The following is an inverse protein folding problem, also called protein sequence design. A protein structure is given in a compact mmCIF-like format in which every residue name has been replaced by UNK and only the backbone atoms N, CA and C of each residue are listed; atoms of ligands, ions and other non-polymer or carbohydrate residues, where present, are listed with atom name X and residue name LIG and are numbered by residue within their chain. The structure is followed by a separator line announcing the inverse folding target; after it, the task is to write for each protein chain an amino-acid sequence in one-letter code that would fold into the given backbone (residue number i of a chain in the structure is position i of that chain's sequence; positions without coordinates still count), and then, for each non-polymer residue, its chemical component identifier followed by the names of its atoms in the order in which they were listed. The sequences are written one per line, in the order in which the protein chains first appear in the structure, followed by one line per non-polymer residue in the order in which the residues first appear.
data_IF_047144735379
#
_entry.id   IF_047144735379
#
_cell.length_a   1.000
_cell.length_b   1.000
_cell.length_c   1.000
_cell.angle_alpha   90.00
_cell.angle_beta   90.00
_cell.angle_gamma   90.00
#
_symmetry.space_group_name_H-M   'P 1'
#
loop_
_entity.id
_entity.type
_entity.pdbx_description
1 polymer ?
#
# COMPACT_ATOMS: atom_id res chain seq x y z
N UNK A 1 24.98 -2.20 -21.26
CA UNK A 1 23.53 -1.16 -21.95
C UNK A 1 23.58 -0.60 -20.46
N UNK A 2 23.86 0.89 -20.68
CA UNK A 2 23.37 2.17 -19.64
C UNK A 2 21.89 2.16 -19.33
N UNK A 3 21.50 1.89 -18.58
CA UNK A 3 20.53 2.34 -17.67
C UNK A 3 19.84 3.80 -17.21
N UNK A 4 19.39 4.48 -18.28
CA UNK A 4 19.42 6.12 -17.65
C UNK A 4 18.24 6.16 -16.82
N UNK A 5 18.49 6.45 -15.95
CA UNK A 5 18.04 6.29 -14.34
C UNK A 5 17.21 7.98 -14.91
N UNK A 6 15.60 7.64 -14.45
CA UNK A 6 14.67 9.23 -14.84
C UNK A 6 15.02 10.32 -13.99
N UNK A 7 15.47 11.40 -13.86
CA UNK A 7 16.29 12.39 -13.40
C UNK A 7 15.18 12.59 -12.05
N UNK A 8 15.52 11.86 -10.68
CA UNK A 8 15.31 12.31 -9.92
C UNK A 8 14.92 13.36 -9.19
N UNK A 9 13.86 14.44 -8.41
CA UNK A 9 13.86 15.71 -8.21
C UNK A 9 14.64 15.88 -7.33
N UNK A 10 15.94 17.22 -7.10
CA UNK A 10 17.06 17.23 -5.99
C UNK A 10 15.92 16.85 -4.27
N UNK A 11 16.67 16.28 -3.37
CA UNK A 11 16.24 16.91 -2.25
C UNK A 11 15.80 17.85 -1.62
N UNK A 12 16.59 19.01 -2.19
CA UNK A 12 16.48 19.98 -1.82
C UNK A 12 14.92 20.90 -2.40
N UNK A 13 14.69 20.96 -3.51
CA UNK A 13 13.57 21.14 -4.09
C UNK A 13 11.91 20.32 -3.31
N UNK A 14 12.20 19.35 -3.21
CA UNK A 14 11.45 18.73 -2.30
C UNK A 14 11.16 19.16 -0.94
N UNK A 15 11.61 19.65 -0.47
CA UNK A 15 12.36 20.06 0.93
C UNK A 15 11.15 21.48 0.99
N UNK A 16 11.44 22.32 -0.15
CA UNK A 16 11.10 23.82 -0.53
C UNK A 16 9.33 23.40 -0.90
N UNK A 17 9.36 22.54 -1.62
CA UNK A 17 7.74 21.94 -1.77
C UNK A 17 7.00 21.64 -1.25
N UNK A 18 7.71 21.07 0.22
CA UNK A 18 7.10 20.22 1.67
C UNK A 18 6.70 21.76 2.73
N UNK A 19 7.26 22.68 2.52
CA UNK A 19 7.69 23.64 3.25
C UNK A 19 6.56 25.32 2.88
N UNK A 20 5.93 24.95 1.59
CA UNK A 20 4.96 26.03 1.51
C UNK A 20 3.62 25.28 1.14
N UNK A 21 2.98 25.25 2.07
CA UNK A 21 1.54 24.84 2.97
C UNK A 21 0.66 25.45 0.96
N UNK A 22 0.53 26.48 0.68
CA UNK A 22 -0.08 26.57 -1.01
C UNK A 22 0.22 25.83 -2.00
N UNK A 23 1.86 25.68 -1.79
CA UNK A 23 2.14 24.77 -3.01
C UNK A 23 1.51 23.19 -2.72
N UNK A 24 1.59 23.19 -1.54
CA UNK A 24 1.64 21.61 -1.55
C UNK A 24 0.23 21.32 -1.54
N UNK A 25 -0.77 22.63 -1.00
CA UNK A 25 -2.13 22.32 -1.33
C UNK A 25 -2.83 22.27 -3.06
N UNK A 26 -2.00 22.94 -3.70
CA UNK A 26 -1.89 23.28 -5.12
C UNK A 26 -2.27 21.65 -5.86
N UNK A 27 -0.66 21.21 -5.46
CA UNK A 27 -0.18 19.99 -6.03
C UNK A 27 -0.47 19.05 -5.55
N UNK A 28 -1.37 19.12 -4.30
CA UNK A 28 -2.64 17.83 -3.95
C UNK A 28 -3.88 18.08 -4.68
N UNK A 29 -4.23 18.82 -5.14
CA UNK A 29 -5.71 19.67 -5.65
C UNK A 29 -5.47 19.17 -7.34
N UNK A 30 -4.28 19.61 -8.13
CA UNK A 30 -3.88 18.83 -9.39
C UNK A 30 -3.80 17.74 -9.36
N UNK A 31 -3.01 17.10 -8.60
CA UNK A 31 -3.10 15.30 -8.19
C UNK A 31 -4.23 14.95 -8.07
N UNK A 32 -5.15 14.81 -7.23
CA UNK A 32 -6.52 14.90 -7.22
C UNK A 32 -7.30 14.81 -8.26
N UNK A 33 -7.38 16.23 -9.56
CA UNK A 33 -8.10 16.30 -10.19
C UNK A 33 -7.67 15.55 -11.38
N UNK A 34 -5.75 15.07 -11.56
CA UNK A 34 -5.77 14.00 -12.44
C UNK A 34 -6.15 12.34 -12.11
N UNK A 35 -6.07 12.46 -10.72
CA UNK A 35 -6.64 10.47 -10.25
C UNK A 35 -7.95 10.31 -10.08
N UNK A 36 -8.71 11.57 -9.85
CA UNK A 36 -10.18 11.38 -9.54
C UNK A 36 -11.03 11.80 -10.35
N UNK A 37 -10.91 12.37 -11.49
CA UNK A 37 -11.78 13.15 -12.61
C UNK A 37 -12.27 11.94 -13.04
N UNK A 38 -13.50 11.77 -13.97
CA UNK A 38 -13.90 10.92 -14.71
C UNK A 38 -13.23 10.03 -15.96
N UNK A 39 -12.18 10.87 -16.26
CA UNK A 39 -11.41 10.01 -17.13
C UNK A 39 -10.70 8.77 -16.40
N UNK A 40 -10.52 8.88 -15.20
CA UNK A 40 -10.32 7.46 -14.17
C UNK A 40 -10.62 6.03 -14.65
N UNK A 41 -11.58 6.49 -15.06
CA UNK A 41 -12.45 4.56 -15.67
C UNK A 41 -11.83 4.32 -17.68
N UNK A 42 -11.74 5.58 -17.86
CA UNK A 42 -10.85 5.51 -19.37
C UNK A 42 -9.21 4.83 -19.35
N UNK A 43 -8.69 5.40 -18.24
CA UNK A 43 -7.07 5.58 -18.03
C UNK A 43 -7.01 3.83 -17.07
N UNK A 44 -7.84 3.06 -16.47
CA UNK A 44 -7.91 2.31 -16.08
C UNK A 44 -7.90 1.00 -17.09
N UNK A 45 -9.09 1.46 -18.11
CA UNK A 45 -9.40 0.26 -19.06
C UNK A 45 -7.90 0.13 -19.84
N UNK A 46 -7.49 1.17 -20.20
CA UNK A 46 -6.50 1.13 -21.06
C UNK A 46 -5.47 0.40 -20.60
N UNK A 47 -4.97 1.04 -19.23
CA UNK A 47 -4.32 0.23 -18.27
C UNK A 47 -4.46 -1.43 -18.32
N UNK A 48 -5.74 -1.49 -18.12
CA UNK A 48 -6.35 -3.62 -18.46
C UNK A 48 -5.65 -3.79 -19.45
N UNK A 49 -5.98 -3.33 -20.75
CA UNK A 49 -5.53 -3.44 -21.89
C UNK A 49 -4.35 -3.86 -22.46
N UNK A 50 -3.58 -2.79 -21.82
CA UNK A 50 -1.82 -2.38 -22.17
C UNK A 50 -1.21 -3.57 -21.06
N UNK A 51 -2.10 -4.27 -19.81
CA UNK A 51 -0.85 -4.93 -18.98
C UNK A 51 -2.53 -5.78 -18.27
N UNK A 52 -2.72 -7.15 -19.58
CA UNK A 52 -3.33 -7.93 -18.95
C UNK A 52 -2.86 -8.67 -18.23
N UNK A 53 -3.51 -9.43 -16.76
CA UNK A 53 -3.02 -10.23 -15.82
C UNK A 53 -2.56 -11.57 -16.41
N UNK A 54 -2.08 -11.60 -16.02
CA UNK A 54 -1.12 -13.09 -16.35
C UNK A 54 -1.20 -13.90 -15.32
N UNK A 55 -1.88 -14.74 -16.19
CA UNK A 55 -2.19 -16.12 -14.67
C UNK A 55 -1.39 -17.21 -14.87
N UNK A 56 -1.21 -18.10 -16.34
CA UNK A 56 -0.36 -18.98 -16.70
C UNK A 56 0.71 -18.99 -17.34
N UNK A 57 2.23 -19.61 -17.42
CA UNK A 57 3.46 -19.48 -18.12
C UNK A 57 4.04 -18.54 -17.61
N UNK A 58 4.35 -18.02 -16.19
CA UNK A 58 4.77 -17.35 -15.49
C UNK A 58 5.34 -17.68 -14.10
N UNK A 59 7.00 -17.99 -14.11
CA UNK A 59 7.73 -18.27 -12.77
C UNK A 59 7.80 -18.01 -12.05
N UNK A 60 6.73 -18.32 -10.67
CA UNK A 60 6.90 -17.55 -9.24
C UNK A 60 7.17 -18.01 -8.09
N UNK A 61 7.59 -17.87 -7.21
CA UNK A 61 8.50 -18.55 -5.73
C UNK A 61 7.14 -19.25 -5.69
N UNK A 62 7.08 -20.35 -4.86
CA UNK A 62 6.26 -21.22 -4.31
C UNK A 62 5.25 -20.25 -3.75
N UNK A 63 3.96 -20.85 -3.63
CA UNK A 63 2.95 -20.11 -2.46
C UNK A 63 3.44 -20.64 -1.31
N UNK A 64 3.38 -19.68 -0.13
CA UNK A 64 3.54 -19.99 1.15
C UNK A 64 2.10 -20.21 2.27
N UNK A 65 1.00 -19.32 1.24
CA UNK A 65 -0.34 -19.08 1.46
C UNK A 65 -1.29 -20.12 0.96
N UNK A 66 -2.77 -19.94 1.40
CA UNK A 66 -3.74 -20.76 0.05
C UNK A 66 -5.08 -19.55 0.53
N UNK A 67 -4.84 -18.38 -0.86
CA UNK A 67 -6.05 -17.60 -0.91
C UNK A 67 -6.53 -17.70 -1.49
N UNK A 68 -8.38 -17.58 -1.05
CA UNK A 68 -9.44 -17.58 -2.08
C UNK A 68 -9.35 -15.80 -2.78
N UNK A 69 -8.58 -15.85 -3.78
CA UNK A 69 -8.63 -14.69 -4.49
C UNK A 69 -9.74 -13.87 -4.89
N UNK A 70 -11.01 -14.81 -5.83
CA UNK A 70 -12.31 -13.95 -5.82
C UNK A 70 -12.77 -13.55 -4.96
N UNK A 71 -13.00 -14.37 -3.38
CA UNK A 71 -13.65 -13.84 -2.33
C UNK A 71 -13.50 -12.63 -2.07
N UNK A 72 -11.57 -12.61 -1.55
CA UNK A 72 -10.97 -11.05 -1.06
C UNK A 72 -11.43 -10.27 -2.06
N UNK A 73 -10.87 -10.50 -3.54
CA UNK A 73 -11.15 -9.33 -4.30
C UNK A 73 -12.78 -8.65 -4.31
N UNK A 74 -13.76 -9.41 -4.20
CA UNK A 74 -15.04 -9.01 -3.85
C UNK A 74 -15.50 -8.39 -2.98
N UNK A 75 -14.99 -8.54 -1.55
CA UNK A 75 -14.37 -7.93 -0.17
C UNK A 75 -13.95 -6.50 -0.47
N UNK A 76 -12.73 -6.59 -0.98
CA UNK A 76 -12.41 -5.13 -1.63
C UNK A 76 -13.14 -4.41 -2.46
N UNK A 77 -13.66 -4.98 -3.26
CA UNK A 77 -14.57 -4.08 -3.79
C UNK A 77 -15.99 -3.65 -3.03
N UNK A 78 -16.37 -4.27 -2.42
CA UNK A 78 -17.26 -3.73 -1.71
C UNK A 78 -17.16 -2.95 -0.71
N UNK A 79 -16.14 -3.53 0.05
CA UNK A 79 -15.58 -2.73 1.70
C UNK A 79 -14.27 -1.62 1.63
N UNK A 80 -13.56 -1.90 0.91
CA UNK A 80 -11.81 -1.49 0.38
C UNK A 80 -11.03 -2.38 1.07
N UNK A 81 -11.24 -3.45 2.37
CA UNK A 81 -10.58 -4.03 3.03
C UNK A 81 -10.94 -5.61 2.88
N UNK A 82 -10.07 -6.57 3.21
CA UNK A 82 -10.28 -7.80 3.33
C UNK A 82 -8.78 -8.16 4.20
N UNK A 83 -9.56 -9.15 5.16
CA UNK A 83 -8.47 -9.67 6.32
C UNK A 83 -8.17 -11.41 5.13
N UNK A 84 -6.99 -11.27 5.13
CA UNK A 84 -6.28 -12.45 4.40
C UNK A 84 -6.01 -13.68 4.91
N UNK A 85 -6.09 -13.39 6.46
CA UNK A 85 -5.60 -14.91 7.59
C UNK A 85 -4.69 -14.31 8.21
N UNK A 86 -3.67 -15.34 8.44
CA UNK A 86 -1.99 -15.22 9.00
C UNK A 86 -1.20 -15.92 8.52
N UNK A 87 0.00 -15.25 8.29
CA UNK A 87 1.42 -15.44 8.02
C UNK A 87 1.89 -16.49 8.97
N UNK A 88 2.29 -17.84 8.10
CA UNK A 88 3.24 -19.42 9.42
C UNK A 88 4.27 -18.76 10.28
N UNK A 89 3.78 -18.67 11.40
CA UNK A 89 4.71 -18.39 12.63
C UNK A 89 6.14 -18.69 12.26
N UNK A 90 6.92 -19.11 11.57
CA UNK A 90 8.27 -19.46 11.17
C UNK A 90 8.28 -18.32 10.35
N UNK A 91 7.63 -18.41 9.12
CA UNK A 91 7.72 -16.68 8.53
C UNK A 91 8.12 -15.76 9.20
N UNK A 92 6.71 -15.40 9.89
CA UNK A 92 6.77 -14.43 10.71
C UNK A 92 8.07 -14.52 11.94
N UNK A 93 8.76 -15.38 12.31
CA UNK A 93 10.04 -14.87 12.99
C UNK A 93 11.09 -14.54 12.05
N UNK A 94 11.32 -15.74 11.15
CA UNK A 94 12.45 -14.78 10.18
C UNK A 94 12.19 -13.38 10.18
N UNK A 95 11.12 -12.93 9.17
CA UNK A 95 10.80 -11.54 8.80
C UNK A 95 11.17 -10.59 10.32
N UNK A 96 10.33 -10.91 11.47
CA UNK A 96 10.84 -9.91 12.21
C UNK A 96 12.21 -9.58 13.15
N UNK A 97 12.55 -10.90 12.79
CA UNK A 97 14.34 -11.09 13.33
C UNK A 97 15.34 -9.98 12.74
N UNK A 98 14.71 -9.65 11.60
CA UNK A 98 15.48 -8.82 10.50
C UNK A 98 15.09 -7.25 11.51
N UNK A 99 14.11 -7.03 11.82
CA UNK A 99 14.12 -5.71 12.58
C UNK A 99 13.93 -5.66 14.17
N UNK A 100 14.20 -6.58 14.94
CA UNK A 100 14.51 -6.58 16.22
C UNK A 100 15.37 -5.58 16.92
N UNK A 101 16.44 -4.90 16.02
CA UNK A 101 17.41 -4.05 16.49
C UNK A 101 17.28 -2.70 15.72
N UNK A 102 16.15 -2.93 14.92
CA UNK A 102 15.93 -1.67 14.20
C UNK A 102 15.19 -0.69 15.15
N UNK A 103 15.40 1.21 14.87
CA UNK A 103 15.13 1.96 15.76
C UNK A 103 13.80 2.01 15.18
N UNK A 104 12.95 2.73 16.00
CA UNK A 104 11.91 3.32 15.18
C UNK A 104 11.53 4.25 13.76
N UNK A 105 11.19 3.90 12.60
CA UNK A 105 11.43 4.66 10.96
C UNK A 105 10.52 3.22 10.07
N UNK A 106 10.83 3.18 8.94
CA UNK A 106 10.36 2.75 7.82
C UNK A 106 11.42 2.92 6.90
N UNK A 107 11.63 1.38 6.62
CA UNK A 107 12.75 0.77 5.98
C UNK A 107 12.18 0.36 4.73
N UNK A 108 12.75 0.62 3.51
CA UNK A 108 12.74 -0.08 2.15
C UNK A 108 13.15 -1.10 1.53
N UNK A 109 12.85 -1.51 0.53
CA UNK A 109 13.59 -2.84 0.02
C UNK A 109 13.93 -4.25 0.22
N UNK A 110 13.33 -4.66 1.07
CA UNK A 110 12.87 -6.01 1.69
C UNK A 110 12.46 -6.83 0.55
N UNK A 111 12.22 -6.24 -0.88
CA UNK A 111 11.27 -7.83 -1.74
C UNK A 111 12.38 -8.98 -2.17
N UNK A 112 13.57 -8.35 -1.77
CA UNK A 112 14.73 -9.32 -2.04
C UNK A 112 14.78 -10.32 -1.13
N UNK A 113 14.83 -10.01 0.24
CA UNK A 113 14.75 -11.09 1.11
C UNK A 113 13.93 -12.36 1.06
N UNK A 114 14.24 -13.54 1.11
CA UNK A 114 13.66 -14.77 0.85
C UNK A 114 12.08 -14.77 1.10
N UNK A 115 11.78 -14.39 2.15
CA UNK A 115 10.81 -15.25 2.93
C UNK A 115 9.78 -14.33 2.52
N UNK A 116 9.54 -12.89 2.60
CA UNK A 116 9.19 -11.76 1.86
C UNK A 116 8.87 -11.62 0.68
N UNK A 117 9.70 -11.87 -0.04
CA UNK A 117 10.22 -12.14 -1.71
C UNK A 117 8.87 -13.35 -1.98
N UNK A 118 8.81 -14.82 -1.32
CA UNK A 118 7.96 -15.63 -1.28
C UNK A 118 6.37 -15.40 -1.24
N UNK A 119 6.15 -14.76 -0.01
CA UNK A 119 5.09 -14.03 0.17
C UNK A 119 4.84 -12.76 -0.67
N UNK A 120 5.40 -11.80 -1.09
CA UNK A 120 4.95 -10.93 -2.36
C UNK A 120 4.70 -11.10 -3.18
N UNK A 121 5.32 -12.06 -3.82
CA UNK A 121 5.47 -12.49 -5.69
C UNK A 121 4.85 -13.99 -5.88
N UNK A 122 4.50 -14.72 -4.56
CA UNK A 122 3.51 -15.62 -4.03
C UNK A 122 2.21 -15.47 -5.12
N UNK A 123 2.27 -16.88 -5.72
CA UNK A 123 0.93 -16.66 -6.54
C UNK A 123 -0.46 -16.20 -5.79
N UNK A 124 -0.44 -16.74 -4.53
CA UNK A 124 -1.29 -16.40 -3.54
C UNK A 124 -1.90 -15.18 -3.64
N UNK A 125 -1.09 -14.09 -3.26
CA UNK A 125 -1.29 -13.22 -2.96
C UNK A 125 -1.11 -12.09 -4.44
N UNK A 126 -0.18 -12.52 -5.68
CA UNK A 126 -0.53 -11.69 -6.75
C UNK A 126 -1.93 -12.29 -7.35
N UNK A 127 -2.34 -13.15 -7.21
CA UNK A 127 -3.93 -13.50 -7.95
C UNK A 127 -5.33 -12.62 -6.94
N UNK A 128 -5.01 -12.37 -5.95
CA UNK A 128 -5.54 -11.52 -5.42
C UNK A 128 -5.88 -10.07 -6.10
N UNK A 129 -4.31 -9.40 -5.82
CA UNK A 129 -3.81 -8.46 -6.53
C UNK A 129 -4.43 -8.39 -8.27
N UNK A 130 -4.19 -9.35 -8.89
CA UNK A 130 -4.49 -9.04 -10.04
C UNK A 130 -6.06 -9.12 -10.55
N UNK A 131 -6.56 -9.98 -9.39
CA UNK A 131 -8.47 -9.91 -9.50
C UNK A 131 -8.79 -8.63 -9.16
N UNK A 132 -8.35 -7.97 -8.16
CA UNK A 132 -8.72 -6.71 -7.65
C UNK A 132 -8.05 -5.14 -8.78
N UNK A 133 -7.26 -5.76 -9.69
CA UNK A 133 -6.60 -4.26 -9.84
C UNK A 133 -7.23 -4.74 -11.66
N UNK A 134 -7.49 -6.09 -12.01
CA UNK A 134 -7.59 -6.39 -13.76
C UNK A 134 -6.61 -6.10 -14.27
N UNK A 135 -5.60 -5.50 -13.82
CA UNK A 135 -3.90 -5.72 -14.58
C UNK A 135 -3.24 -6.58 -14.10
N UNK A 136 -1.74 -6.50 -14.24
CA UNK A 136 -0.86 -7.38 -14.26
C UNK A 136 0.12 -5.82 -13.45
N UNK A 137 0.06 -6.33 -12.27
CA UNK A 137 0.49 -5.28 -11.06
C UNK A 137 2.44 -5.41 -11.10
N UNK A 138 2.14 -3.52 -10.88
CA UNK A 138 3.60 -3.38 -10.37
C UNK A 138 3.67 -3.54 -9.00
N UNK A 139 5.22 -3.97 -8.38
CA UNK A 139 5.13 -3.83 -6.69
C UNK A 139 5.43 -2.37 -6.46
N UNK A 140 5.27 -1.68 -5.81
CA UNK A 140 5.96 -0.33 -5.59
C UNK A 140 6.54 0.03 -4.55
N UNK A 141 6.05 -0.76 -3.78
CA UNK A 141 7.06 -0.35 -2.14
C UNK A 141 6.42 -1.72 -1.73
N UNK A 142 8.22 -2.03 -0.98
CA UNK A 142 7.73 -3.48 -0.33
C UNK A 142 8.71 -2.69 1.52
N UNK A 143 7.86 -2.46 2.72
CA UNK A 143 8.78 -1.28 3.30
C UNK A 143 8.58 -2.48 4.74
N UNK A 144 9.11 -2.79 6.05
CA UNK A 144 9.21 -2.99 7.42
C UNK A 144 8.78 -1.17 8.20
N UNK A 145 7.80 -0.99 8.72
CA UNK A 145 7.68 0.01 9.52
C UNK A 145 7.69 -0.52 11.00
N UNK A 146 8.46 0.10 11.52
CA UNK A 146 8.74 0.16 12.79
C UNK A 146 8.24 1.08 13.82
N UNK A 147 7.36 0.66 14.37
CA UNK A 147 6.44 2.11 15.11
C UNK A 147 7.41 1.54 16.96
N UNK A 148 7.23 2.52 17.84
CA UNK A 148 7.61 2.95 19.27
C UNK A 148 6.34 3.41 20.07
N UNK A 149 6.12 3.15 21.13
CA UNK A 149 5.69 3.86 22.11
C UNK A 149 5.72 5.60 21.82
N UNK A 150 4.78 6.28 21.47
CA UNK A 150 4.12 7.62 21.45
C UNK A 150 4.02 8.44 23.09
N UNK A 151 5.00 9.42 23.28
CA UNK A 151 4.61 10.20 24.13
C UNK A 151 3.23 11.35 23.79
N UNK A 152 2.20 11.30 24.02
CA UNK A 152 1.17 12.42 23.12
C UNK A 152 1.33 13.65 23.75
N UNK A 153 2.30 14.35 25.08
CA UNK A 153 2.46 15.32 25.22
C UNK A 153 3.75 16.16 23.90
N UNK A 154 5.05 14.96 23.58
CA UNK A 154 6.00 15.49 22.97
C UNK A 154 6.26 15.15 21.57
N UNK A 155 4.96 14.02 21.06
CA UNK A 155 5.03 13.56 19.70
C UNK A 155 3.85 14.39 19.13
N UNK A 156 4.53 15.46 18.03
CA UNK A 156 3.77 16.05 17.00
C UNK A 156 2.90 15.40 16.41
N UNK A 157 1.59 15.92 16.44
CA UNK A 157 0.12 15.18 15.89
C UNK A 157 0.60 14.57 14.60
N UNK A 158 0.96 13.54 14.22
CA UNK A 158 1.47 13.01 12.71
C UNK A 158 -0.11 12.82 11.60
N UNK A 159 -0.02 13.26 11.00
CA UNK A 159 -0.95 13.01 9.81
C UNK A 159 -1.48 11.84 9.52
N UNK A 160 -0.86 10.88 9.62
CA UNK A 160 -1.26 9.61 9.96
C UNK A 160 -2.14 9.03 11.13
N UNK A 161 -2.53 9.91 12.22
CA UNK A 161 -2.98 9.49 13.02
C UNK A 161 -4.61 10.31 12.78
N UNK A 162 -4.92 10.90 11.97
CA UNK A 162 -6.15 11.53 11.37
C UNK A 162 -6.54 10.85 10.21
N UNK A 163 -7.52 10.35 9.77
CA UNK A 163 -8.32 9.97 9.04
C UNK A 163 -7.89 10.56 7.48
N UNK A 164 -7.01 9.79 6.70
CA UNK A 164 -6.52 10.40 5.33
C UNK A 164 -6.62 9.19 4.22
N UNK A 165 -6.58 9.70 3.34
CA UNK A 165 -6.28 8.41 1.99
C UNK A 165 -5.10 8.68 1.49
N UNK A 166 -4.48 7.42 0.51
CA UNK A 166 -4.01 7.77 0.04
C UNK A 166 -3.91 7.50 -1.83
N UNK A 167 -3.41 7.69 -2.21
CA UNK A 167 -3.35 7.26 -4.11
C UNK A 167 -2.31 6.94 -4.88
N UNK A 168 -1.76 5.93 -4.96
CA UNK A 168 -0.76 5.52 -5.78
C UNK A 168 -0.95 4.97 -7.20
N UNK A 169 -1.25 6.31 -8.05
CA UNK A 169 -1.57 6.32 -9.26
C UNK A 169 -3.15 5.82 -9.81
N UNK A 170 -3.63 5.27 -10.80
CA UNK A 170 -5.11 5.14 -11.05
C UNK A 170 -5.67 4.18 -10.09
N UNK A 171 -4.71 3.36 -9.76
CA UNK A 171 -5.34 1.80 -8.93
C UNK A 171 -4.65 1.26 -8.48
N UNK A 172 -4.44 1.10 -7.00
CA UNK A 172 -3.41 0.79 -5.87
C UNK A 172 -3.50 -0.49 -4.84
N UNK A 173 -3.22 -1.44 -4.23
CA UNK A 173 -3.61 -1.90 -3.42
C UNK A 173 -2.90 -2.56 -2.37
N UNK A 174 -3.03 -1.85 -1.12
CA UNK A 174 -1.86 -2.32 0.07
C UNK A 174 -1.81 -3.61 0.40
N UNK A 175 -1.05 -4.63 0.50
CA UNK A 175 -0.81 -5.95 1.66
C UNK A 175 0.09 -4.91 2.54
N UNK A 176 -0.63 -5.38 3.93
CA UNK A 176 -0.07 -5.56 5.45
C UNK A 176 -0.13 -6.50 6.18
N UNK A 177 1.31 -6.67 6.86
CA UNK A 177 1.21 -7.75 7.59
C UNK A 177 1.60 -7.41 8.97
N UNK A 178 1.05 -7.78 9.91
CA UNK A 178 1.64 -7.73 11.46
C UNK A 178 2.46 -8.72 11.31
N UNK A 179 3.85 -7.95 12.16
CA UNK A 179 5.25 -8.60 12.61
C UNK A 179 4.52 -8.93 14.15
N UNK A 180 4.33 -8.62 14.89
CA UNK A 180 3.83 -8.07 16.27
C UNK A 180 2.97 -8.26 16.48
N UNK A 181 2.00 -8.60 18.03
CA UNK A 181 0.51 -8.63 18.44
C UNK A 181 0.28 -7.30 18.46
N UNK A 182 -1.25 -7.25 17.86
CA UNK A 182 -1.80 -5.33 17.23
C UNK A 182 -2.59 -5.29 18.19
N UNK A 183 -2.70 -4.72 19.25
CA UNK A 183 -4.40 -4.07 19.98
C UNK A 183 -4.75 -2.99 20.05
N UNK A 184 -5.35 -2.57 19.77
CA UNK A 184 -6.07 -0.80 20.12
C UNK A 184 -4.99 0.13 20.43
N UNK A 185 -4.09 -0.36 21.49
CA UNK A 185 -3.26 0.73 22.31
C UNK A 185 -1.84 0.30 21.01
N UNK A 186 -1.52 -0.57 20.45
CA UNK A 186 -0.32 -0.73 19.35
C UNK A 186 -0.33 -0.10 18.27
N UNK A 187 -1.12 1.18 18.21
CA UNK A 187 -1.29 1.53 16.83
C UNK A 187 -1.65 0.92 15.71
N UNK A 188 -2.98 0.00 15.88
CA UNK A 188 -4.10 -0.76 15.04
C UNK A 188 -4.44 0.48 13.83
N UNK A 189 -4.11 0.36 12.26
CA UNK A 189 -4.59 0.27 11.56
C UNK A 189 -6.08 0.28 11.67
N UNK A 190 -6.68 1.66 11.14
CA UNK A 190 -8.47 1.76 10.92
C UNK A 190 -8.51 2.67 9.66
N UNK A 191 -9.88 1.81 9.35
CA UNK A 191 -10.25 1.48 8.04
C UNK A 191 -11.77 2.58 7.62
N UNK A 192 -12.13 2.78 7.07
CA UNK A 192 -13.41 3.52 6.96
C UNK A 192 -14.22 2.50 5.36
N UNK A 193 -15.03 1.60 6.10
CA UNK A 193 -15.86 0.58 4.92
C UNK A 193 -16.42 1.69 3.59
N UNK A 194 -15.62 1.01 2.64
CA UNK A 194 -16.91 1.25 0.89
C UNK A 194 -16.37 2.65 1.00
N UNK A 195 -15.11 3.62 1.46
CA UNK A 195 -15.34 4.73 1.52
C UNK A 195 -14.13 5.22 0.23
N UNK A 196 -13.46 4.03 -0.27
CA UNK A 196 -12.47 4.00 -1.45
C UNK A 196 -13.61 3.98 -2.67
N UNK A 197 -14.62 4.00 -3.01
CA UNK A 197 -15.57 4.26 -4.06
C UNK A 197 -16.04 5.87 -3.98
N UNK A 198 -16.51 6.75 -2.81
CA UNK A 198 -17.23 7.85 -2.42
C UNK A 198 -16.26 8.71 -2.39
N UNK A 199 -16.04 9.30 -3.22
CA UNK A 199 -15.17 10.79 -2.55
C UNK A 199 -15.86 11.97 -2.89
N UNK A 200 -15.84 13.20 -2.32
CA UNK A 200 -16.09 14.36 -2.25
C UNK A 200 -14.75 15.11 -2.75
N UNK A 201 -15.25 16.42 -3.87
CA UNK A 201 -13.84 16.95 -4.36
C UNK A 201 -13.04 17.72 -2.70
N UNK A 202 -13.57 18.33 -2.09
CA UNK A 202 -13.46 18.96 -1.07
C UNK A 202 -12.05 18.23 0.11
N UNK A 203 -12.83 15.93 -0.55
CA UNK A 203 -11.97 15.37 0.42
C UNK A 203 -10.18 15.69 -0.33
N UNK A 204 -10.43 15.75 -1.64
CA UNK A 204 -9.21 15.89 -2.78
C UNK A 204 -8.26 16.58 -1.83
N UNK A 205 -8.72 17.41 -1.22
CA UNK A 205 -7.88 19.15 -1.54
C UNK A 205 -7.36 19.17 0.26
N UNK A 206 -8.09 18.22 1.10
CA UNK A 206 -7.92 18.25 3.11
C UNK A 206 -6.58 17.12 2.55
N UNK A 207 -5.73 17.77 4.09
CA UNK A 207 -4.85 16.70 4.05
C UNK A 207 -5.18 15.40 5.01
N UNK A 208 -6.48 15.90 5.43
CA UNK A 208 -7.04 15.01 6.78
C UNK A 208 -8.52 15.01 6.76
N UNK A 209 -9.59 14.43 7.41
CA UNK A 209 -11.30 14.68 7.72
C UNK A 209 -10.69 14.22 9.40
N UNK A 210 -11.45 15.23 10.63
CA UNK A 210 -12.05 15.00 11.77
C UNK A 210 -12.73 13.82 11.99
N UNK A 211 -12.23 13.29 13.34
CA UNK A 211 -13.59 11.93 13.59
C UNK A 211 -14.73 11.78 13.39
N UNK A 212 -15.30 13.13 13.93
CA UNK A 212 -16.61 13.73 14.21
C UNK A 212 -17.20 13.67 12.72
N UNK A 213 -16.55 14.51 11.76
CA UNK A 213 -16.97 14.04 10.26
C UNK A 213 -17.39 12.61 9.89
N UNK A 214 -16.05 12.36 10.23
CA UNK A 214 -15.97 10.87 9.32
C UNK A 214 -17.15 9.82 9.93
N UNK A 215 -17.54 10.12 11.81
CA UNK A 215 -18.43 9.46 12.18
C UNK A 215 -19.66 10.00 11.92
N UNK A 216 -20.13 11.42 11.52
CA UNK A 216 -21.11 11.83 11.14
C UNK A 216 -21.67 11.72 9.46
N UNK A 217 -20.41 10.73 8.42
CA UNK A 217 -20.88 10.77 7.36
C UNK A 217 -20.80 9.13 7.12
N UNK A 218 -20.25 8.51 7.99
CA UNK A 218 -20.16 7.16 8.07
C UNK A 218 -20.34 6.08 9.27
N UNK A 219 -21.62 6.61 9.21
CA UNK A 219 -21.70 6.09 10.73
C UNK A 219 -21.57 4.26 11.10
N UNK A 220 -21.04 4.25 11.88
CA UNK A 220 -20.95 2.44 11.65
C UNK A 220 -19.90 1.59 10.83
N UNK A 221 -19.18 2.75 9.61
CA UNK A 221 -18.46 1.73 8.73
C UNK A 221 -16.69 1.87 9.31
N UNK A 222 -16.35 2.59 10.81
CA UNK A 222 -14.84 2.23 11.11
C UNK A 222 -14.84 0.96 11.73
N UNK A 223 -13.78 0.75 11.11
CA UNK A 223 -13.15 -0.70 11.29
C UNK A 223 -11.85 -0.84 11.91
N UNK A 224 -11.55 -1.02 13.34
CA UNK A 224 -10.07 -1.28 13.36
C UNK A 224 -9.56 -2.71 13.52
N UNK A 225 -8.44 -2.89 12.94
CA UNK A 225 -7.67 -3.72 12.49
C UNK A 225 -6.64 -4.47 13.80
N UNK A 226 -7.50 -5.13 14.25
CA UNK A 226 -6.30 -5.91 15.60
C UNK A 226 -6.14 -7.62 15.25
N UNK A 227 -4.77 -8.08 15.99
CA UNK A 227 -4.82 -9.11 15.88
C UNK A 227 -3.82 -9.67 15.89
N UNK A 228 -3.08 -10.73 16.37
CA UNK A 228 -1.83 -11.76 16.84
C UNK A 228 -0.82 -11.52 15.13
N UNK A 229 0.40 -11.34 15.71
CA UNK A 229 1.45 -11.45 14.88
C UNK A 229 0.91 -12.30 13.63
N UNK A 230 1.33 -11.94 12.33
CA UNK A 230 1.17 -12.74 11.43
C UNK A 230 -0.29 -12.48 10.43
N UNK A 231 -1.36 -11.26 11.16
CA UNK A 231 -2.16 -10.88 10.68
C UNK A 231 -1.71 -10.07 9.33
N UNK A 232 -2.52 -10.53 8.97
CA UNK A 232 -2.92 -10.00 7.46
C UNK A 232 -3.92 -9.40 7.16
N UNK A 233 -3.99 -8.15 6.22
CA UNK A 233 -4.92 -7.68 5.57
C UNK A 233 -4.63 -7.44 4.20
N UNK A 234 -5.25 -6.99 3.15
CA UNK A 234 -5.38 -6.06 1.80
C UNK A 234 -6.32 -4.69 2.00
N UNK A 235 -6.01 -3.92 2.09
CA UNK A 235 -6.40 -2.55 1.77
C UNK A 235 -6.28 -1.96 0.35
N UNK A 236 -7.16 -0.86 0.19
CA UNK A 236 -7.31 0.02 -0.65
C UNK A 236 -7.22 1.19 -0.32
N UNK A 237 -5.81 1.75 0.12
CA UNK A 237 -5.81 2.95 0.72
C UNK A 237 -6.20 4.17 0.45
N UNK A 238 -7.04 4.29 -0.85
CA UNK A 238 -7.92 5.65 -1.19
C UNK A 238 -9.10 5.18 -0.39
N UNK A 239 -8.85 4.72 0.63
CA UNK A 239 -10.38 4.45 1.67
C UNK A 239 -9.94 5.57 2.79
N UNK A 240 -10.55 5.88 3.11
CA UNK A 240 -9.99 6.60 4.58
C UNK A 240 -9.60 5.53 5.69
N UNK A 241 -8.28 6.15 6.16
CA UNK A 241 -8.12 5.34 7.12
C UNK A 241 -6.84 5.96 7.85
N UNK A 242 -6.19 5.53 8.77
CA UNK A 242 -5.39 5.72 9.96
C UNK A 242 -4.96 4.89 10.60
N UNK A 243 -3.63 5.07 11.59
CA UNK A 243 -3.20 4.42 12.29
C UNK A 243 -3.81 4.88 14.02
N UNK A 244 -4.02 3.97 14.96
CA UNK A 244 -4.44 4.61 16.26
C UNK A 244 -2.46 4.88 16.80
N UNK A 245 -2.60 5.40 18.14
CA UNK A 245 -1.21 5.80 18.65
C UNK A 245 -0.43 4.67 18.94
N UNK A 246 0.39 4.61 19.15
CA UNK A 246 1.31 3.41 19.44
C UNK A 246 1.56 3.99 21.19
N UNK A 247 1.38 2.62 22.42
CA UNK A 247 1.85 2.70 23.23
C UNK A 247 2.64 1.24 23.71
N UNK A 248 3.14 0.69 22.31
CA UNK A 248 3.79 -0.42 22.92
C UNK A 248 4.60 -0.47 21.40
N UNK A 249 5.51 -1.32 20.92
CA UNK A 249 6.13 -1.29 20.06
C UNK A 249 5.44 -2.39 18.66
N UNK A 250 5.33 -1.54 17.40
CA UNK A 250 5.02 -2.56 16.84
C UNK A 250 5.17 -2.70 15.21
N UNK A 251 5.70 -3.89 14.42
CA UNK A 251 6.16 -4.00 13.35
C UNK A 251 5.49 -4.01 12.36
N UNK A 252 5.54 -3.99 11.40
CA UNK A 252 4.56 -4.18 10.18
C UNK A 252 5.26 -4.14 9.31
N UNK A 253 4.96 -5.22 8.01
CA UNK A 253 5.14 -5.28 6.71
C UNK A 253 4.30 -4.60 6.16
N UNK A 254 4.58 -3.17 4.75
CA UNK A 254 3.75 -2.79 4.56
C UNK A 254 4.24 -2.89 2.57
N UNK A 255 3.66 -3.42 1.96
CA UNK A 255 3.58 -4.06 0.49
C UNK A 255 2.50 -3.08 -0.52
N UNK A 256 3.30 -2.21 -1.34
CA UNK A 256 2.54 -1.53 -2.46
C UNK A 256 2.25 -2.18 -3.57
N UNK A 257 0.91 -2.34 -4.28
CA UNK A 257 1.04 -3.04 -5.52
C UNK A 257 0.16 -1.76 -6.31
N UNK A 258 0.17 -1.34 -7.63
CA UNK A 258 -0.14 -0.82 -8.16
C UNK A 258 -0.84 -1.18 -9.94
N UNK A 259 -1.52 -0.87 -10.06
CA UNK A 259 -1.95 -1.09 -11.62
C UNK A 259 -0.61 -1.00 -12.54
N UNK A 260 0.16 0.40 -12.61
CA UNK A 260 1.22 0.49 -13.05
C UNK A 260 1.89 1.53 -12.73
N UNK A 261 3.41 1.58 -12.93
CA UNK A 261 4.32 2.86 -12.31
C UNK A 261 3.76 3.78 -12.68
N UNK A 262 3.41 4.28 -11.97
CA UNK A 262 3.49 6.18 -12.09
C UNK A 262 4.30 7.21 -11.03
N UNK A 263 4.95 8.20 -12.27
CA UNK A 263 5.93 9.10 -11.50
C UNK A 263 5.08 10.07 -10.44
N UNK A 264 3.86 9.55 -10.74
CA UNK A 264 3.01 10.82 -9.05
C UNK A 264 2.25 9.98 -8.04
N UNK A 265 3.04 8.97 -8.25
CA UNK A 265 2.47 7.53 -6.54
C UNK A 265 2.93 8.73 -5.59
N UNK A 266 1.97 8.91 -4.45
CA UNK A 266 1.96 8.96 -3.23
C UNK A 266 3.08 10.35 -2.65
N UNK A 267 2.80 10.96 -4.20
CA UNK A 267 4.28 12.30 -3.87
C UNK A 267 5.11 11.71 -4.33
N UNK A 268 5.57 10.40 -4.68
CA UNK A 268 7.12 10.29 -5.25
C UNK A 268 6.91 9.99 -6.50
N UNK A 269 8.10 11.30 -7.01
CA UNK A 269 8.41 11.52 -8.34
C UNK A 269 8.53 10.50 -9.30
N UNK A 270 9.18 9.37 -8.57
CA UNK A 270 9.73 8.06 -9.31
C UNK A 270 9.41 6.73 -8.53
N UNK A 271 9.06 5.58 -9.15
CA UNK A 271 9.07 4.34 -8.53
C UNK A 271 9.99 4.24 -7.81
N UNK A 272 9.84 3.74 -6.33
CA UNK A 272 11.20 3.25 -5.81
C UNK A 272 11.88 1.97 -6.41
N UNK A 273 10.97 1.27 -7.30
CA UNK A 273 11.30 -0.27 -7.78
C UNK A 273 11.34 -0.38 -9.20
N UNK A 274 11.97 0.70 -9.79
CA UNK A 274 12.35 0.90 -11.68
C UNK A 274 12.78 -0.48 -12.13
N UNK A 275 13.75 -1.03 -10.94
CA UNK A 275 14.77 -2.94 -11.52
C UNK A 275 13.87 -4.24 -10.89
N UNK A 276 12.99 -3.58 -10.47
CA UNK A 276 11.86 -5.07 -10.23
C UNK A 276 11.75 -5.76 -11.32
N UNK A 277 12.31 -7.27 -11.06
CA UNK A 277 11.69 -7.95 -12.38
C UNK A 277 10.10 -8.02 -12.35
N UNK A 278 9.74 -7.72 -13.78
CA UNK A 278 8.42 -8.25 -14.04
C UNK A 278 8.77 -9.66 -13.61
N UNK A 279 7.46 -10.31 -13.80
CA UNK A 279 7.34 -11.75 -14.25
C UNK A 279 7.27 -11.44 -15.63
N UNK A 280 8.39 -12.26 -16.21
CA UNK A 280 8.85 -12.84 -17.76
C UNK A 280 7.94 -14.40 -18.14
N UNK A 281 7.08 -13.93 -18.79
CA UNK A 281 6.23 -15.32 -20.10
C UNK A 281 7.39 -16.72 -19.98
N UNK A 282 7.24 -17.55 -20.27
CA UNK A 282 8.39 -18.50 -20.12
C UNK A 282 8.84 -18.83 -21.37
N UNK A 283 7.60 -18.34 -21.95
CA UNK A 283 8.49 -17.90 -23.46
C UNK A 283 9.56 -16.77 -23.99
N UNK A 284 9.92 -15.92 -23.23
CA UNK A 284 10.90 -14.92 -23.25
C UNK A 284 12.21 -15.22 -22.86
N UNK A 285 12.24 -16.54 -22.26
CA UNK A 285 13.47 -17.20 -21.45
C UNK A 285 14.23 -17.77 -22.33
N UNK A 286 13.33 -18.22 -23.48
CA UNK A 286 14.07 -19.10 -25.01
C UNK A 286 14.62 -18.50 -25.44
N UNK A 287 14.27 -17.22 -25.98
CA UNK A 287 14.89 -16.43 -26.79
C UNK A 287 16.16 -15.69 -26.26
N UNK A 288 16.83 -15.49 -25.03
CA UNK A 288 17.91 -15.17 -24.66
C UNK A 288 19.50 -15.79 -24.47
N UNK A 289 19.23 -16.94 -25.12
CA UNK A 289 20.52 -18.49 -24.58
C UNK A 289 21.05 -18.22 -25.87
#
# INVERSE_FOLDING_TARGET
MTTTSAPSIPFRIRKVLRATPALTTTLNAARALVHFGPWRHAARAVIRWKRPPLHDGVTRPASILSLNARELSRTLRGDGMARAGQLPPDVVRSVRAITDDLPPGEYGDFHEQPDIRALVLGADVLNVVRDYLGAEPALLECNLVVGQAEDPARTPVHVQRHFHFDFAGWQSLNLFVYLTDVEDDSGAHQVVLGTHRVRKVRDAIRPWVPDDEINARYPGRVRTIAGPAGTMFFENTEAFHRRLIFKRRRVMLNVLYASHRSWSSEGRLTPKYADYPQPTRASDATESS
#
